data_IF_118681147446
#
_entry.id   IF_118681147446
#
_cell.length_a   1.000
_cell.length_b   1.000
_cell.length_c   1.000
_cell.angle_alpha   90.00
_cell.angle_beta   90.00
_cell.angle_gamma   90.00
#
_symmetry.space_group_name_H-M   'P 1'
#
loop_
_entity.id
_entity.type
_entity.pdbx_description
1 polymer ?
#
# COMPACT_ATOMS: atom_id res chain seq x y z
N UNK A 1 25.67 5.87 22.26
CA UNK A 1 25.67 4.94 21.52
C UNK A 1 24.74 3.94 21.60
N UNK A 2 24.67 3.62 23.36
CA UNK A 2 23.63 2.31 23.50
C UNK A 2 22.59 3.36 23.49
N UNK A 3 21.52 4.38 24.12
CA UNK A 3 20.50 5.03 24.13
C UNK A 3 19.88 4.94 22.27
N UNK A 4 20.45 5.07 21.68
CA UNK A 4 20.72 4.65 20.11
C UNK A 4 20.21 3.77 19.54
N UNK A 5 20.74 2.59 20.36
CA UNK A 5 20.32 0.83 20.08
C UNK A 5 19.19 0.23 20.88
N UNK A 6 19.05 1.11 22.13
CA UNK A 6 17.78 0.79 23.08
C UNK A 6 16.74 1.13 22.08
N UNK A 7 16.45 2.69 21.70
CA UNK A 7 15.68 3.13 20.73
C UNK A 7 15.23 1.93 19.73
N UNK A 8 16.08 1.77 18.84
CA UNK A 8 16.16 1.07 17.38
C UNK A 8 15.65 -0.19 17.67
N UNK A 9 15.76 -1.14 19.51
CA UNK A 9 15.50 -2.26 19.65
C UNK A 9 14.21 -2.08 20.43
N UNK A 10 13.65 -0.73 21.21
CA UNK A 10 12.08 -1.03 21.89
C UNK A 10 10.77 -0.49 19.90
N UNK A 11 11.51 0.13 18.81
CA UNK A 11 11.07 0.12 17.57
C UNK A 11 10.96 -1.14 17.12
N UNK A 12 12.10 -1.97 17.11
CA UNK A 12 11.97 -3.46 15.99
C UNK A 12 10.96 -4.28 17.02
N UNK A 13 10.77 -4.14 18.38
CA UNK A 13 10.08 -4.39 19.34
C UNK A 13 8.74 -4.57 19.26
N UNK A 14 8.01 -3.07 18.99
CA UNK A 14 6.76 -2.57 18.62
C UNK A 14 6.11 -3.47 17.71
N UNK A 15 7.44 -3.17 16.80
CA UNK A 15 7.03 -3.87 15.43
C UNK A 15 6.77 -5.13 15.34
N UNK A 16 7.59 -5.86 15.99
CA UNK A 16 7.04 -7.66 15.92
C UNK A 16 6.34 -7.78 16.35
N UNK A 17 5.49 -7.50 17.56
CA UNK A 17 4.22 -7.38 18.97
C UNK A 17 3.10 -6.85 17.33
N UNK A 18 3.09 -5.83 16.99
CA UNK A 18 2.14 -5.55 15.41
C UNK A 18 2.10 -6.20 14.23
N UNK A 19 3.23 -6.92 14.14
CA UNK A 19 3.18 -7.93 13.37
C UNK A 19 2.04 -9.61 13.46
N UNK A 20 2.42 -9.38 14.69
CA UNK A 20 2.23 -10.40 15.57
C UNK A 20 0.20 -10.41 15.62
N UNK A 21 0.33 -9.28 15.89
CA UNK A 21 -0.97 -8.89 15.91
C UNK A 21 -1.72 -9.49 14.80
N UNK A 22 -1.62 -8.82 13.86
CA UNK A 22 -2.14 -8.95 12.53
C UNK A 22 -2.16 -10.01 11.83
N UNK A 23 -1.16 -10.98 12.04
CA UNK A 23 -0.89 -12.81 11.59
C UNK A 23 -1.86 -13.23 13.10
N UNK A 24 -2.17 -12.82 14.16
CA UNK A 24 -3.44 -13.45 14.62
C UNK A 24 -4.90 -12.93 14.46
N UNK A 25 -4.91 -12.11 13.72
CA UNK A 25 -6.67 -11.59 13.12
C UNK A 25 -6.76 -10.07 14.03
N UNK A 26 -5.53 -9.91 15.02
CA UNK A 26 -6.28 -8.79 15.55
C UNK A 26 -6.12 -7.53 15.38
N UNK A 27 -6.90 -6.56 15.61
CA UNK A 27 -6.91 -5.32 15.20
C UNK A 27 -7.72 -4.70 14.07
N UNK A 28 -8.19 -3.53 13.48
CA UNK A 28 -8.78 -3.75 12.07
C UNK A 28 -8.18 -4.15 10.96
N UNK A 29 -6.56 -4.10 10.43
CA UNK A 29 -6.05 -4.48 9.51
C UNK A 29 -6.17 -6.20 9.65
N UNK A 30 -5.75 -6.80 10.42
CA UNK A 30 -5.68 -7.94 11.21
C UNK A 30 -7.60 -8.79 10.81
N UNK A 31 -8.29 -8.57 11.44
CA UNK A 31 -9.77 -8.59 11.22
C UNK A 31 -9.86 -8.36 9.43
N UNK A 32 -9.68 -7.37 8.93
CA UNK A 32 -9.70 -7.43 7.67
C UNK A 32 -8.68 -8.52 6.73
N UNK A 33 -7.65 -8.72 6.85
CA UNK A 33 -6.71 -9.83 6.05
C UNK A 33 -7.55 -11.36 6.57
N UNK A 34 -8.02 -11.59 7.81
CA UNK A 34 -8.68 -12.87 8.00
C UNK A 34 -10.19 -12.99 7.77
N UNK A 35 -10.74 -11.91 7.04
CA UNK A 35 -12.40 -12.04 7.28
C UNK A 35 -12.29 -12.81 5.54
N UNK A 36 -12.60 -13.67 5.61
CA UNK A 36 -13.26 -15.33 4.47
C UNK A 36 -13.99 -14.30 3.78
N UNK A 37 -15.10 -13.62 3.93
CA UNK A 37 -15.91 -12.67 3.72
C UNK A 37 -15.09 -11.34 2.64
N UNK A 38 -14.16 -10.92 2.63
CA UNK A 38 -13.42 -9.73 2.53
C UNK A 38 -12.66 -10.13 0.82
N UNK A 39 -12.59 -11.42 0.83
CA UNK A 39 -11.69 -12.39 -0.56
C UNK A 39 -13.12 -12.28 -1.46
N UNK A 40 -13.89 -12.89 -0.95
CA UNK A 40 -15.52 -12.21 -2.07
C UNK A 40 -15.66 -11.30 -2.32
N UNK A 41 -15.82 -9.76 -1.50
CA UNK A 41 -16.37 -9.06 -1.62
C UNK A 41 -15.56 -8.59 -2.26
N UNK A 42 -14.23 -8.30 -2.50
CA UNK A 42 -13.02 -8.03 -3.45
C UNK A 42 -13.00 -8.46 -4.47
N UNK A 43 -13.07 -9.83 -4.47
CA UNK A 43 -13.79 -10.56 -6.14
C UNK A 43 -14.53 -10.34 -6.90
N UNK A 44 -15.46 -9.66 -6.05
CA UNK A 44 -17.06 -9.61 -7.08
C UNK A 44 -16.97 -8.03 -6.60
N UNK A 45 -16.10 -7.35 -5.91
CA UNK A 45 -16.28 -5.76 -6.87
C UNK A 45 -15.51 -5.27 -7.58
N UNK A 46 -14.29 -6.26 -7.95
CA UNK A 46 -13.65 -6.07 -9.04
C UNK A 46 -14.61 -6.52 -10.00
N UNK A 47 -15.35 -7.83 -10.39
CA UNK A 47 -15.96 -8.49 -11.43
C UNK A 47 -17.50 -7.30 -11.52
N UNK A 48 -18.05 -7.17 -10.47
CA UNK A 48 -19.05 -6.28 -11.12
C UNK A 48 -18.60 -5.37 -11.32
N UNK A 49 -17.30 -4.44 -11.09
CA UNK A 49 -17.08 -3.38 -11.87
C UNK A 49 -17.88 -1.99 -10.88
N UNK A 50 -18.28 -2.32 -9.58
CA UNK A 50 -18.66 -1.54 -8.87
C UNK A 50 -18.10 -0.70 -8.00
N UNK A 51 -18.35 0.47 -7.41
CA UNK A 51 -17.14 1.13 -6.27
C UNK A 51 -15.81 1.89 -6.90
N UNK A 52 -15.09 2.83 -6.10
CA UNK A 52 -13.90 3.41 -6.96
C UNK A 52 -12.96 1.62 -7.30
N UNK A 53 -13.00 1.17 -6.59
CA UNK A 53 -11.60 -0.35 -6.72
C UNK A 53 -12.12 -1.04 -8.19
N UNK A 54 -13.59 -1.29 -8.63
CA UNK A 54 -13.72 -2.17 -9.91
C UNK A 54 -13.88 -1.24 -10.83
N UNK A 55 -14.04 0.43 -10.69
CA UNK A 55 -13.69 1.33 -12.04
C UNK A 55 -12.24 1.43 -12.35
N UNK A 56 -11.27 1.42 -11.18
CA UNK A 56 -10.03 1.96 -11.20
C UNK A 56 -9.57 0.49 -12.23
N UNK A 57 -9.67 -0.97 -11.62
CA UNK A 57 -8.71 -2.20 -12.20
C UNK A 57 -9.42 -2.16 -13.74
N UNK A 58 -10.06 -1.58 -14.33
CA UNK A 58 -10.61 -1.62 -15.52
C UNK A 58 -10.80 -0.36 -16.42
N UNK A 59 -10.37 0.71 -15.93
CA UNK A 59 -10.31 2.05 -16.66
C UNK A 59 -8.63 1.78 -17.49
N UNK A 60 -9.31 1.47 -18.84
CA UNK A 60 -7.50 1.23 -20.16
C UNK A 60 -6.41 2.23 -19.73
N UNK A 61 -6.94 3.71 -19.27
CA UNK A 61 -6.26 4.91 -19.24
C UNK A 61 -5.26 4.39 -18.14
N UNK A 62 -5.13 3.66 -17.44
CA UNK A 62 -4.39 3.66 -16.00
C UNK A 62 -3.15 2.44 -16.92
N UNK A 63 -3.30 1.89 -17.39
CA UNK A 63 -1.73 1.28 -17.82
C UNK A 63 -1.43 2.22 -18.75
N UNK A 64 -2.07 2.83 -19.85
CA UNK A 64 -1.40 3.59 -20.44
C UNK A 64 -0.22 4.84 -19.62
N UNK A 65 -1.45 5.83 -18.69
CA UNK A 65 -0.43 6.44 -17.67
C UNK A 65 0.63 5.72 -17.02
N UNK A 66 0.54 4.35 -15.98
CA UNK A 66 1.50 3.68 -15.97
C UNK A 66 2.94 3.75 -16.94
N UNK A 67 2.41 3.51 -18.11
CA UNK A 67 3.69 3.21 -19.01
C UNK A 67 3.76 4.29 -19.38
N UNK A 68 3.08 5.49 -19.62
CA UNK A 68 3.83 6.99 -19.37
C UNK A 68 4.61 7.57 -18.64
N UNK A 69 4.37 7.07 -17.06
CA UNK A 69 5.16 7.56 -16.01
C UNK A 69 6.34 6.57 -15.78
N UNK A 70 6.35 5.28 -16.22
CA UNK A 70 7.65 4.48 -16.28
C UNK A 70 8.62 4.95 -17.26
N UNK A 71 8.12 5.52 -18.60
CA UNK A 71 8.86 5.97 -19.55
C UNK A 71 9.24 6.85 -19.35
N UNK A 72 8.95 8.28 -18.36
CA UNK A 72 8.96 9.46 -17.74
C UNK A 72 9.84 9.13 -16.75
N UNK A 73 9.56 8.32 -15.90
CA UNK A 73 10.91 8.08 -14.62
C UNK A 73 12.33 7.17 -15.81
N UNK A 74 12.14 6.38 -16.23
CA UNK A 74 13.13 5.83 -16.95
C UNK A 74 14.32 7.03 -17.98
N UNK A 75 13.25 8.38 -18.50
CA UNK A 75 14.09 9.24 -19.32
C UNK A 75 14.79 10.20 -18.10
N UNK A 76 13.93 10.39 -17.07
CA UNK A 76 14.54 11.36 -15.73
C UNK A 76 14.62 10.50 -14.53
N UNK A 77 15.54 9.66 -14.35
CA UNK A 77 15.40 8.77 -12.51
C UNK A 77 15.98 9.51 -11.84
N UNK A 78 16.04 10.77 -12.03
CA UNK A 78 16.11 11.55 -11.12
C UNK A 78 15.17 12.49 -10.72
N UNK A 79 13.34 12.12 -11.02
CA UNK A 79 12.71 12.57 -10.71
C UNK A 79 12.10 11.47 -9.25
N UNK A 80 12.65 10.20 -9.30
CA UNK A 80 12.52 9.85 -8.17
C UNK A 80 12.87 10.19 -6.91
N UNK A 81 13.61 11.51 -6.76
CA UNK A 81 14.62 11.91 -5.98
C UNK A 81 14.28 13.21 -5.47
N UNK A 82 13.28 14.02 -6.61
CA UNK A 82 12.75 15.19 -6.03
C UNK A 82 11.38 15.17 -5.44
N UNK A 83 11.26 15.86 -4.40
CA UNK A 83 9.59 16.22 -4.04
C UNK A 83 8.77 17.51 -4.91
N UNK A 84 7.76 17.04 -5.40
CA UNK A 84 7.54 18.35 -6.59
C UNK A 84 6.73 19.59 -4.96
N UNK A 85 7.37 20.36 -5.05
CA UNK A 85 6.86 21.70 -4.34
C UNK A 85 5.17 21.84 -5.23
N UNK A 86 4.13 21.57 -4.21
CA UNK A 86 2.62 21.90 -4.45
C UNK A 86 3.00 23.26 -4.09
N UNK A 87 2.93 23.56 -5.24
CA UNK A 87 2.43 25.72 -5.83
C UNK A 87 0.83 25.53 -4.89
N UNK A 88 0.78 26.14 -3.87
CA UNK A 88 -0.41 26.48 -3.10
C UNK A 88 -1.12 27.58 -3.80
#
# INVERSE_FOLDING_TARGET
MDELMDTAKGIVDNLNESILKIKNGEGSLGKLLYDDTLYRELESAIKSREGTVGKFFYDDSIYKETEALIQDLRKHPWKLFWKTKEKK
#
